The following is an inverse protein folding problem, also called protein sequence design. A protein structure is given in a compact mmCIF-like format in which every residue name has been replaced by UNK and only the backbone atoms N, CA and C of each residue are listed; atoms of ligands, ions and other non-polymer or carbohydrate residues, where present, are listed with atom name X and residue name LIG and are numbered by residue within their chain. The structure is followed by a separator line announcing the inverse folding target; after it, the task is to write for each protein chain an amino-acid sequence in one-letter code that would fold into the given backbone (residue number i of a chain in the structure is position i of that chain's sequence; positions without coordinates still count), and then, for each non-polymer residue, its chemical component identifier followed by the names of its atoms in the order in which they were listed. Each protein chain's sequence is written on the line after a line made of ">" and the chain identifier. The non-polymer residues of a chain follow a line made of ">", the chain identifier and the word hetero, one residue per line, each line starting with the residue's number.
data_IF_225081903205
#
_entry.id   IF_225081903205
#
_cell.length_a   1.000
_cell.length_b   1.000
_cell.length_c   1.000
_cell.angle_alpha   90.00
_cell.angle_beta   90.00
_cell.angle_gamma   90.00
#
_symmetry.space_group_name_H-M   'P 1'
#
loop_
_entity.id
_entity.type
_entity.pdbx_description
1 polymer ?
#
# COMPACT_ATOMS: atom_id res chain seq x y z
N UNK A 1 12.44 -57.05 -31.92
CA UNK A 1 12.27 -56.09 -30.74
C UNK A 1 13.14 -55.12 -30.14
N UNK A 2 12.71 -54.07 -30.50
CA UNK A 2 13.61 -53.02 -29.73
C UNK A 2 12.74 -52.35 -28.74
N UNK A 3 13.49 -52.35 -27.26
CA UNK A 3 13.20 -51.12 -26.30
C UNK A 3 13.20 -50.05 -26.17
N UNK A 4 11.75 -50.35 -25.73
CA UNK A 4 11.47 -48.73 -25.36
C UNK A 4 12.00 -48.06 -24.09
N UNK A 5 12.38 -46.80 -24.43
CA UNK A 5 13.23 -45.99 -23.05
C UNK A 5 12.28 -45.38 -22.77
N UNK A 6 12.06 -45.41 -21.38
CA UNK A 6 11.54 -44.56 -20.35
C UNK A 6 11.72 -43.32 -20.57
N UNK A 7 10.86 -42.53 -20.84
CA UNK A 7 10.88 -40.97 -20.92
C UNK A 7 10.98 -40.46 -19.85
N UNK A 8 12.10 -40.07 -19.42
CA UNK A 8 12.54 -39.22 -17.92
C UNK A 8 11.06 -38.08 -17.64
N UNK A 9 10.38 -38.59 -16.49
CA UNK A 9 9.74 -37.41 -15.66
C UNK A 9 10.61 -36.52 -15.28
N UNK A 10 10.20 -35.26 -16.03
CA UNK A 10 10.94 -33.96 -15.99
C UNK A 10 9.69 -33.18 -14.85
N UNK A 11 10.73 -32.77 -13.76
CA UNK A 11 10.14 -32.28 -12.45
C UNK A 11 9.26 -30.86 -13.27
N UNK A 12 7.75 -31.20 -13.00
CA UNK A 12 6.95 -30.13 -13.35
C UNK A 12 7.78 -28.60 -12.86
N UNK A 13 8.51 -27.95 -13.97
CA UNK A 13 8.80 -26.66 -13.98
C UNK A 13 7.55 -25.60 -13.99
N UNK A 14 7.71 -24.82 -12.79
CA UNK A 14 6.24 -23.69 -13.09
C UNK A 14 6.70 -23.05 -14.86
N UNK A 15 5.57 -23.26 -15.11
CA UNK A 15 5.40 -22.17 -16.37
C UNK A 15 5.97 -20.79 -15.68
N UNK A 16 6.72 -19.90 -16.61
CA UNK A 16 7.13 -18.69 -16.01
C UNK A 16 5.92 -17.69 -16.98
N UNK A 17 5.17 -16.87 -15.61
CA UNK A 17 4.12 -15.91 -16.02
C UNK A 17 4.52 -14.99 -17.03
N UNK A 18 3.61 -15.33 -18.21
CA UNK A 18 3.20 -13.93 -19.08
C UNK A 18 3.80 -12.64 -18.83
N UNK A 19 5.09 -12.10 -18.97
CA UNK A 19 5.69 -10.60 -18.45
C UNK A 19 4.35 -9.95 -18.77
N UNK A 20 4.12 -8.43 -17.69
CA UNK A 20 3.07 -8.02 -18.20
C UNK A 20 3.66 -6.81 -18.95
N UNK A 21 2.89 -6.13 -19.36
CA UNK A 21 3.19 -4.60 -20.38
C UNK A 21 3.93 -3.79 -19.75
N UNK A 22 4.42 -2.99 -20.07
CA UNK A 22 5.14 -1.84 -19.92
C UNK A 22 4.48 -0.55 -18.79
N UNK A 23 3.07 -0.31 -19.42
CA UNK A 23 2.14 0.53 -18.74
C UNK A 23 1.92 -0.05 -17.29
N UNK A 24 1.47 -1.44 -17.52
CA UNK A 24 0.99 -1.78 -16.48
C UNK A 24 2.10 -2.20 -15.14
N UNK A 25 3.64 -2.34 -15.27
CA UNK A 25 5.01 -1.90 -14.52
C UNK A 25 5.05 -0.44 -14.23
N UNK A 26 5.10 0.41 -14.98
CA UNK A 26 5.12 1.65 -14.76
C UNK A 26 4.01 1.89 -14.03
N UNK A 27 3.03 1.39 -13.81
CA UNK A 27 1.20 2.03 -13.14
C UNK A 27 1.77 1.48 -11.48
N UNK A 28 2.40 0.08 -11.63
CA UNK A 28 2.50 -0.58 -9.99
C UNK A 28 3.55 0.49 -9.30
N UNK A 29 5.04 0.62 -10.36
CA UNK A 29 5.95 1.14 -9.75
C UNK A 29 5.65 2.92 -9.19
N UNK A 30 4.42 3.47 -9.82
CA UNK A 30 4.25 4.30 -9.09
C UNK A 30 3.32 4.06 -8.12
N UNK A 31 2.49 3.65 -7.58
CA UNK A 31 1.91 2.83 -6.72
C UNK A 31 2.60 2.70 -5.37
N UNK A 32 3.54 1.99 -6.12
CA UNK A 32 4.09 1.93 -5.33
C UNK A 32 5.62 2.91 -4.36
N UNK A 33 5.69 3.52 -5.00
CA UNK A 33 6.47 4.61 -4.50
C UNK A 33 5.40 5.74 -3.96
N UNK A 34 4.16 5.74 -4.49
CA UNK A 34 3.23 6.15 -3.56
C UNK A 34 3.06 5.84 -2.09
N UNK A 35 3.05 4.92 -2.35
CA UNK A 35 2.65 3.92 -0.82
C UNK A 35 3.90 4.23 0.44
N UNK A 36 5.16 3.98 -0.44
CA UNK A 36 5.96 4.57 0.34
C UNK A 36 6.62 5.47 0.83
N UNK A 37 5.84 6.58 -0.17
CA UNK A 37 5.97 8.20 0.34
C UNK A 37 5.17 8.80 1.06
N UNK A 38 3.58 8.10 1.70
CA UNK A 38 2.58 7.90 2.41
C UNK A 38 3.42 7.36 3.80
N UNK A 39 4.09 6.32 3.78
CA UNK A 39 4.83 5.75 4.86
C UNK A 39 5.55 6.58 5.64
N UNK A 40 6.85 7.45 4.52
CA UNK A 40 7.52 8.65 5.43
C UNK A 40 6.77 9.71 5.61
N UNK A 41 5.70 10.17 5.48
CA UNK A 41 4.89 11.60 5.46
C UNK A 41 3.72 11.32 5.63
N UNK A 42 3.48 10.98 7.62
CA UNK A 42 2.26 10.63 8.02
C UNK A 42 1.58 11.88 8.25
N UNK A 43 2.46 13.23 8.00
CA UNK A 43 1.68 14.34 8.25
C UNK A 43 0.85 14.48 6.55
N UNK A 44 0.80 13.70 5.78
CA UNK A 44 -0.61 13.92 4.63
C UNK A 44 -1.92 13.91 5.45
N UNK A 45 -2.07 13.04 6.20
CA UNK A 45 -3.24 12.43 6.94
C UNK A 45 -3.92 13.74 7.86
N UNK A 46 -2.97 14.67 8.12
CA UNK A 46 -3.19 15.36 8.99
C UNK A 46 -3.89 16.81 8.72
N UNK A 47 -3.99 17.32 6.96
CA UNK A 47 -4.70 18.07 6.06
C UNK A 47 -5.63 18.03 6.32
N UNK A 48 -6.60 19.21 7.01
CA UNK A 48 -7.72 19.32 7.15
C UNK A 48 -8.41 19.60 5.74
N UNK A 49 -8.20 19.95 4.58
CA UNK A 49 -8.64 19.89 3.13
C UNK A 49 -9.06 18.26 3.11
N UNK A 50 -8.33 17.17 3.14
CA UNK A 50 -8.91 15.89 2.63
C UNK A 50 -10.50 16.17 3.10
N UNK A 51 -10.67 16.37 4.01
CA UNK A 51 -12.32 16.18 4.40
C UNK A 51 -13.19 17.28 2.87
N UNK A 52 -12.83 17.52 1.95
CA UNK A 52 -13.22 18.09 0.94
C UNK A 52 -12.96 17.39 -0.42
N UNK A 53 -12.44 15.63 -0.20
CA UNK A 53 -12.38 14.47 -0.89
C UNK A 53 -13.30 14.04 -0.92
N UNK A 54 -14.35 13.72 0.26
CA UNK A 54 -15.42 13.11 0.63
C UNK A 54 -16.12 13.51 1.50
N UNK A 55 -16.83 14.59 1.45
CA UNK A 55 -17.47 15.21 2.68
C UNK A 55 -18.41 14.24 3.10
N UNK A 56 -19.06 13.66 3.27
CA UNK A 56 -20.37 12.90 3.43
C UNK A 56 -19.62 11.44 3.67
N UNK A 57 -18.81 10.96 2.91
CA UNK A 57 -17.94 10.20 3.98
C UNK A 57 -16.76 10.48 4.93
N UNK A 58 -16.79 11.44 4.99
CA UNK A 58 -15.69 12.18 6.46
C UNK A 58 -17.22 12.62 7.48
N UNK A 59 -18.24 13.07 7.20
CA UNK A 59 -19.12 13.23 8.01
C UNK A 59 -20.00 11.45 8.32
N UNK A 60 -19.66 10.91 7.76
CA UNK A 60 -20.02 9.21 7.98
C UNK A 60 -19.42 8.40 8.92
N UNK A 61 -17.76 8.45 8.73
CA UNK A 61 -16.84 8.04 9.39
C UNK A 61 -16.60 8.52 10.73
N UNK A 62 -16.39 10.41 10.90
CA UNK A 62 -15.77 11.06 12.29
C UNK A 62 -16.80 11.86 12.48
N UNK A 63 -17.56 12.54 12.00
CA UNK A 63 -18.08 13.87 12.48
C UNK A 63 -19.23 13.04 13.43
N UNK A 64 -20.04 12.01 12.59
CA UNK A 64 -20.96 11.73 13.53
C UNK A 64 -20.67 11.22 15.55
N UNK A 65 -19.17 11.05 15.25
CA UNK A 65 -18.81 10.59 16.75
C UNK A 65 -18.09 11.38 17.43
N UNK A 66 -18.02 12.92 16.86
CA UNK A 66 -17.95 13.84 17.45
C UNK A 66 -18.81 14.71 18.81
N UNK A 67 -18.17 15.06 19.98
CA UNK A 67 -19.01 15.67 20.49
C UNK A 67 -19.34 17.01 20.30
N UNK A 68 -20.43 17.87 20.66
CA UNK A 68 -20.89 19.47 20.54
C UNK A 68 -19.24 20.02 20.63
N UNK A 69 -18.48 20.37 21.51
CA UNK A 69 -17.24 20.70 21.79
C UNK A 69 -16.34 20.62 20.67
N UNK A 70 -16.17 19.51 20.21
CA UNK A 70 -14.70 19.03 19.59
C UNK A 70 -15.80 19.74 18.33
N UNK A 71 -16.50 19.79 17.71
CA UNK A 71 -17.24 20.52 16.35
C UNK A 71 -17.05 21.90 16.82
N UNK A 72 -17.10 22.56 17.38
CA UNK A 72 -16.63 24.33 17.89
C UNK A 72 -15.40 24.47 17.94
N UNK A 73 -15.05 23.71 18.31
CA UNK A 73 -13.20 24.02 18.37
C UNK A 73 -12.57 23.59 16.39
N UNK A 74 -13.68 22.61 16.28
CA UNK A 74 -13.19 22.08 14.57
C UNK A 74 -13.59 23.17 13.88
N UNK A 75 -14.70 23.80 13.82
CA UNK A 75 -15.14 24.58 13.39
C UNK A 75 -14.12 26.12 13.50
N UNK A 76 -14.18 26.53 14.55
CA UNK A 76 -12.81 27.54 14.94
C UNK A 76 -11.98 27.60 14.22
N UNK A 77 -11.03 26.38 14.16
CA UNK A 77 -9.95 25.59 14.02
C UNK A 77 -10.10 26.12 11.94
N UNK A 78 -11.35 25.55 11.38
CA UNK A 78 -11.28 25.35 10.04
C UNK A 78 -11.66 27.01 9.31
N UNK A 79 -12.30 27.79 10.19
CA UNK A 79 -12.86 28.56 9.72
C UNK A 79 -14.13 28.61 8.86
N UNK A 80 -15.41 29.75 8.90
CA UNK A 80 -16.54 29.81 8.30
C UNK A 80 -16.45 29.28 6.95
N UNK A 81 -15.39 29.55 6.16
CA UNK A 81 -15.56 29.34 4.62
C UNK A 81 -15.37 27.56 4.51
N UNK A 82 -13.92 26.85 4.87
CA UNK A 82 -14.36 25.41 4.39
C UNK A 82 -15.46 25.04 5.00
N UNK A 83 -16.40 25.48 6.31
CA UNK A 83 -17.01 24.96 6.97
C UNK A 83 -18.40 25.04 5.84
N UNK A 84 -18.71 26.15 5.05
CA UNK A 84 -19.58 26.37 4.49
C UNK A 84 -19.09 25.25 2.94
N UNK A 85 -18.45 25.21 2.73
CA UNK A 85 -17.94 24.87 1.04
C UNK A 85 -18.06 22.99 1.26
N UNK A 86 -17.95 22.59 2.41
CA UNK A 86 -18.44 21.63 2.62
C UNK A 86 -19.64 20.57 3.31
N UNK A 87 -20.03 21.98 3.24
CA UNK A 87 -21.74 21.92 3.11
C UNK A 87 -22.07 22.07 2.43
N UNK A 88 -21.72 22.94 1.51
CA UNK A 88 -22.22 22.99 -0.51
C UNK A 88 -22.46 21.98 -1.00
N UNK A 89 -21.10 21.10 -0.89
CA UNK A 89 -20.89 20.03 -1.54
C UNK A 89 -21.94 18.80 -1.09
N UNK A 90 -21.93 19.15 -0.04
CA UNK A 90 -22.96 17.42 0.61
C UNK A 90 -24.08 17.66 0.18
N UNK A 91 -24.81 19.38 0.16
CA UNK A 91 -25.95 19.83 -0.41
C UNK A 91 -26.30 19.33 -1.58
N UNK A 92 -25.17 19.61 -2.56
CA UNK A 92 -25.06 18.90 -3.83
C UNK A 92 -24.83 17.62 -4.56
N UNK A 93 -24.31 16.28 -3.16
CA UNK A 93 -24.46 15.36 -3.79
C UNK A 93 -25.85 14.78 -2.89
N UNK A 94 -26.41 15.10 -2.15
CA UNK A 94 -27.65 14.88 -1.84
C UNK A 94 -29.04 15.17 -3.06
N UNK A 95 -28.42 16.35 -3.44
CA UNK A 95 -29.54 16.87 -5.07
C UNK A 95 -29.14 15.95 -5.96
N UNK A 96 -27.88 15.45 -5.92
CA UNK A 96 -27.75 15.01 -6.86
C UNK A 96 -28.82 13.47 -7.19
N UNK A 97 -28.00 12.79 -6.03
CA UNK A 97 -28.77 11.37 -5.32
C UNK A 97 -30.59 11.45 -5.27
N UNK A 98 -30.62 12.24 -5.18
CA UNK A 98 -32.19 12.83 -5.52
C UNK A 98 -32.88 12.69 -7.13
N UNK A 99 -32.11 13.21 -7.57
CA UNK A 99 -32.20 13.60 -9.09
C UNK A 99 -32.21 11.95 -9.83
N UNK A 100 -30.99 11.60 -9.89
CA UNK A 100 -30.65 10.56 -10.21
C UNK A 100 -31.36 9.24 -9.90
N UNK A 101 -31.99 9.17 -9.03
CA UNK A 101 -33.03 8.12 -8.20
C UNK A 101 -32.25 6.89 -7.81
N UNK A 102 -31.69 7.12 -6.18
CA UNK A 102 -30.99 5.95 -5.98
C UNK A 102 -30.77 4.42 -6.58
N UNK A 103 -30.15 5.07 -8.16
CA UNK A 103 -29.02 3.88 -8.10
C UNK A 103 -27.70 4.09 -7.41
N UNK A 104 -27.91 3.35 -6.53
CA UNK A 104 -26.47 2.58 -6.18
C UNK A 104 -25.55 1.62 -7.14
N UNK A 105 -24.53 2.33 -6.81
CA UNK A 105 -23.81 2.32 -8.46
C UNK A 105 -23.10 1.09 -7.67
N UNK A 106 -23.49 -0.23 -8.22
CA UNK A 106 -23.29 -1.75 -8.17
C UNK A 106 -22.35 -1.37 -9.19
N UNK A 107 -20.79 -0.87 -8.64
CA UNK A 107 -19.55 -0.85 -9.65
C UNK A 107 -18.60 -1.64 -8.78
N UNK A 108 -18.78 -2.98 -9.23
CA UNK A 108 -17.71 -3.71 -8.83
C UNK A 108 -17.58 -4.72 -7.38
N UNK A 109 -17.53 -6.03 -7.50
CA UNK A 109 -17.27 -6.86 -6.41
C UNK A 109 -15.93 -6.90 -5.42
N UNK A 110 -16.04 -5.72 -5.23
CA UNK A 110 -14.75 -5.43 -3.92
C UNK A 110 -15.50 -4.02 -3.11
N UNK A 111 -15.82 -4.67 -2.01
CA UNK A 111 -17.19 -3.93 -1.02
C UNK A 111 -15.09 -3.32 -0.21
N UNK A 112 -14.89 -1.70 -0.67
CA UNK A 112 -13.81 -1.15 0.30
C UNK A 112 -14.34 -1.11 1.10
N UNK A 113 -13.21 -1.16 2.50
CA UNK A 113 -13.21 -1.27 3.36
C UNK A 113 -14.03 0.13 4.56
N UNK A 114 -14.56 1.21 3.99
CA UNK A 114 -14.77 2.49 3.90
C UNK A 114 -16.26 2.37 4.30
N UNK A 115 -16.99 1.76 3.19
CA UNK A 115 -18.05 1.66 3.17
C UNK A 115 -18.79 0.47 4.37
N UNK A 116 -17.81 -0.06 5.22
CA UNK A 116 -18.76 -0.32 6.39
C UNK A 116 -18.87 0.71 7.68
N UNK A 117 -20.01 0.34 8.03
CA UNK A 117 -20.34 1.49 9.49
C UNK A 117 -18.82 1.81 9.90
N UNK A 118 -18.34 2.94 10.61
CA UNK A 118 -17.59 3.15 12.14
C UNK A 118 -18.10 2.36 13.09
N UNK A 119 -17.07 1.90 13.55
CA UNK A 119 -17.83 1.41 15.27
C UNK A 119 -17.82 2.58 16.24
N UNK A 120 -16.55 3.73 16.43
CA UNK A 120 -16.37 5.28 17.17
C UNK A 120 -15.33 5.66 16.09
N UNK A 121 -15.00 6.77 16.92
CA UNK A 121 -14.53 7.84 16.37
C UNK A 121 -12.69 7.40 15.84
N UNK A 122 -12.01 6.77 16.31
CA UNK A 122 -10.88 6.14 16.29
C UNK A 122 -10.88 4.89 14.90
N UNK A 123 -11.54 4.00 14.61
CA UNK A 123 -12.12 3.01 14.01
C UNK A 123 -12.90 4.04 12.38
N UNK A 124 -13.40 4.98 12.99
CA UNK A 124 -13.98 6.00 11.81
C UNK A 124 -12.67 6.85 11.05
N UNK A 125 -11.45 7.21 11.81
CA UNK A 125 -10.06 7.91 11.62
C UNK A 125 -9.63 6.84 10.63
N UNK A 126 -9.08 5.70 11.37
CA UNK A 126 -8.71 4.31 9.96
C UNK A 126 -9.24 3.78 9.04
N UNK A 127 -10.73 3.92 8.95
CA UNK A 127 -11.51 3.82 7.49
C UNK A 127 -10.97 5.16 6.77
N UNK A 128 -11.13 6.35 7.40
CA UNK A 128 -11.10 7.66 6.79
C UNK A 128 -9.79 7.25 5.81
N UNK A 129 -8.45 7.04 7.04
CA UNK A 129 -7.45 6.92 6.59
C UNK A 129 -6.90 6.19 5.17
N UNK A 130 -7.65 5.02 5.65
CA UNK A 130 -7.77 4.12 4.23
C UNK A 130 -8.12 4.39 2.58
N UNK A 131 -9.46 5.11 2.89
CA UNK A 131 -10.05 5.56 1.78
C UNK A 131 -9.15 7.14 1.15
N UNK A 132 -8.25 7.70 2.05
CA UNK A 132 -7.24 8.55 1.32
C UNK A 132 -5.88 8.08 1.29
N UNK A 133 -5.59 6.71 1.62
CA UNK A 133 -4.99 6.10 1.32
C UNK A 133 -4.99 5.72 -0.36
N UNK A 134 -6.16 4.86 -0.84
CA UNK A 134 -6.35 4.37 -1.69
C UNK A 134 -6.22 5.35 -3.08
N UNK A 135 -6.84 6.60 -2.70
CA UNK A 135 -7.09 8.10 -3.53
C UNK A 135 -5.61 8.49 -3.52
N UNK A 136 -5.04 8.62 -2.98
CA UNK A 136 -3.30 8.88 -3.27
C UNK A 136 -2.39 8.06 -4.09
N UNK A 137 -2.96 6.68 -3.71
CA UNK A 137 -1.72 5.72 -4.14
C UNK A 137 -2.81 5.77 -5.66
N UNK A 138 -3.65 5.42 -6.30
CA UNK A 138 -4.21 5.37 -7.68
C UNK A 138 -4.00 6.84 -7.73
N UNK A 139 -3.40 8.09 -7.43
CA UNK A 139 -2.96 9.28 -8.05
C UNK A 139 -4.33 10.18 -8.39
N UNK A 140 -5.56 9.94 -7.42
CA UNK A 140 -6.77 10.44 -7.51
C UNK A 140 -6.55 12.05 -6.70
N UNK A 141 -5.73 12.50 -5.85
CA UNK A 141 -5.67 13.61 -5.22
C UNK A 141 -5.37 14.76 -6.26
N UNK A 142 -6.27 15.42 -6.68
CA UNK A 142 -5.98 16.69 -8.06
C UNK A 142 -4.90 17.72 -7.21
N UNK A 143 -5.26 17.74 -6.01
CA UNK A 143 -4.41 19.10 -5.21
C UNK A 143 -2.74 18.57 -5.11
N UNK A 144 -2.53 17.32 -5.30
CA UNK A 144 -1.04 16.58 -5.31
C UNK A 144 -0.52 16.57 -6.49
N UNK A 145 1.14 17.56 -6.21
CA UNK A 145 1.91 16.96 -7.31
C UNK A 145 2.45 16.19 -6.86
N UNK A 146 1.91 14.66 -7.89
CA UNK A 146 2.59 13.75 -8.24
C UNK A 146 3.86 13.45 -8.87
N UNK A 147 4.32 14.77 -9.77
CA UNK A 147 5.50 14.43 -10.47
C UNK A 147 6.82 13.81 -9.37
N UNK A 148 6.93 15.17 -7.90
CA UNK A 148 8.18 14.87 -7.66
C UNK A 148 8.47 13.05 -6.96
N UNK A 149 7.56 12.37 -6.41
CA UNK A 149 7.03 11.54 -5.85
C UNK A 149 6.92 10.01 -7.49
N UNK A 150 6.53 9.93 -8.70
CA UNK A 150 6.39 9.39 -8.99
C UNK A 150 7.78 9.22 -10.09
N UNK A 151 8.54 10.50 -9.58
CA UNK A 151 10.19 10.01 -10.16
C UNK A 151 11.29 9.67 -9.53
N UNK A 152 10.98 9.59 -8.01
CA UNK A 152 11.43 9.35 -7.11
C UNK A 152 11.99 7.69 -6.36
N UNK A 153 13.43 7.39 -7.49
CA UNK A 153 13.96 6.18 -7.08
C UNK A 153 14.42 5.83 -6.24
N UNK A 154 14.32 6.68 -5.14
CA UNK A 154 14.38 6.63 -3.52
C UNK A 154 13.43 6.07 -2.60
N UNK A 155 12.00 5.75 -3.42
CA UNK A 155 10.76 5.38 -2.67
C UNK A 155 10.95 3.99 -3.37
N UNK A 156 11.73 3.02 -4.35
CA UNK A 156 11.36 1.98 -4.36
C UNK A 156 12.48 1.29 -3.21
N UNK A 157 12.20 0.94 -2.69
CA UNK A 157 12.60 0.62 -1.34
C UNK A 157 12.34 -1.00 -1.81
N UNK A 158 11.00 -1.65 -2.08
CA UNK A 158 10.92 -2.86 -2.10
C UNK A 158 11.43 -3.38 -3.57
N UNK A 159 11.59 -2.32 -4.65
CA UNK A 159 12.03 -3.26 -5.35
C UNK A 159 13.77 -3.51 -5.15
N UNK A 160 14.08 -2.21 -4.65
CA UNK A 160 15.57 -2.50 -4.06
C UNK A 160 15.92 -3.77 -3.09
N UNK A 161 15.14 -4.18 -2.27
CA UNK A 161 15.01 -5.28 -1.32
C UNK A 161 14.83 -6.40 -2.03
N UNK A 162 13.65 -6.70 -2.63
CA UNK A 162 13.96 -7.74 -3.85
C UNK A 162 15.05 -8.19 -4.57
N UNK A 163 15.89 -7.19 -5.19
CA UNK A 163 16.80 -7.49 -5.81
C UNK A 163 17.81 -7.71 -5.23
N UNK A 164 18.59 -6.96 -4.19
CA UNK A 164 19.16 -7.65 -3.03
C UNK A 164 19.26 -8.43 -2.61
N UNK A 165 17.54 -9.36 -2.21
CA UNK A 165 17.51 -10.36 -1.92
C UNK A 165 17.45 -11.86 -2.84
N UNK A 166 17.40 -11.47 -4.11
CA UNK A 166 17.83 -12.23 -5.06
C UNK A 166 19.37 -12.22 -5.55
N UNK A 167 19.73 -11.29 -5.33
CA UNK A 167 21.51 -11.14 -5.27
C UNK A 167 21.79 -12.26 -4.13
N UNK A 168 21.94 -11.97 -2.93
CA UNK A 168 21.66 -12.51 -1.68
C UNK A 168 21.64 -14.02 -1.92
N UNK A 169 20.24 -14.65 -2.99
CA UNK A 169 20.45 -15.76 -3.20
C UNK A 169 21.14 -16.44 -4.54
N UNK A 170 21.63 -15.49 -5.32
CA UNK A 170 22.71 -16.36 -6.20
C UNK A 170 24.25 -16.29 -5.78
N UNK A 171 24.44 -15.45 -4.67
CA UNK A 171 25.42 -15.24 -3.95
C UNK A 171 25.97 -16.66 -3.34
N UNK A 172 26.64 -18.04 -3.74
CA UNK A 172 27.19 -19.18 -3.22
C UNK A 172 27.92 -18.23 -1.68
N UNK A 173 27.89 -19.11 -0.74
CA UNK A 173 29.01 -18.47 0.46
C UNK A 173 30.14 -19.34 0.17
N UNK A 174 31.26 -17.96 -0.06
CA UNK A 174 32.41 -18.05 -0.36
C UNK A 174 33.01 -17.97 1.20
N UNK A 175 33.29 -19.49 1.96
CA UNK A 175 34.49 -19.37 2.84
C UNK A 175 35.45 -18.86 2.79
N UNK A 176 36.11 -18.15 3.14
CA UNK A 176 37.35 -17.57 3.70
C UNK A 176 37.97 -18.47 4.24
N UNK A 177 39.08 -19.67 3.21
CA UNK A 177 40.04 -20.21 4.00
C UNK A 177 41.23 -19.56 4.13
N UNK A 178 41.38 -18.99 5.24
CA UNK A 178 42.44 -18.07 6.05
C UNK A 178 43.37 -19.27 5.78
N UNK A 179 44.41 -19.02 5.27
CA UNK A 179 45.83 -19.59 5.01
C UNK A 179 46.02 -20.92 3.72
N UNK A 180 47.30 -20.35 3.17
CA UNK A 180 47.97 -21.36 2.24
C UNK A 180 48.36 -22.55 3.03
N UNK A 181 48.55 -23.59 2.17
CA UNK A 181 49.68 -24.60 2.52
C UNK A 181 48.61 -25.32 3.40
N UNK A 182 48.52 -27.17 3.22
CA UNK A 182 48.51 -28.24 3.45
C UNK A 182 47.28 -28.79 3.68
N UNK A 183 47.49 -29.74 2.27
CA UNK A 183 46.63 -31.18 2.67
C UNK A 183 45.96 -31.53 3.73
N UNK A 184 44.47 -31.26 3.62
CA UNK A 184 43.68 -32.34 4.36
C UNK A 184 42.10 -32.19 4.45
N UNK A 185 41.40 -32.68 3.77
CA UNK A 185 39.97 -32.30 2.93
C UNK A 185 39.32 -33.10 4.59
N UNK A 186 39.14 -32.46 5.40
CA UNK A 186 37.65 -32.99 6.70
C UNK A 186 36.77 -31.96 6.45
N UNK A 187 35.69 -32.73 6.10
CA UNK A 187 34.34 -32.14 6.32
C UNK A 187 33.90 -31.59 7.57
N UNK A 188 34.11 -30.19 8.03
CA UNK A 188 33.19 -30.02 9.14
C UNK A 188 31.94 -30.37 9.65
N UNK A 189 31.40 -31.28 9.84
CA UNK A 189 30.17 -31.54 10.41
C UNK A 189 30.49 -30.52 11.92
N UNK A 190 29.30 -29.86 11.98
CA UNK A 190 29.16 -29.22 13.23
C UNK A 190 28.62 -29.99 14.42
N UNK A 191 29.59 -29.43 15.30
CA UNK A 191 29.65 -30.05 16.86
C UNK A 191 29.72 -28.61 17.52
N UNK A 192 28.74 -28.05 17.84
CA UNK A 192 28.58 -26.67 18.78
C UNK A 192 28.40 -27.32 20.11
N UNK A 193 29.59 -27.95 20.58
CA UNK A 193 29.57 -28.76 21.81
C UNK A 193 29.76 -27.37 23.43
N UNK A 194 28.65 -26.84 23.26
CA UNK A 194 28.80 -25.97 24.73
C UNK A 194 28.98 -27.15 25.82
N UNK A 195 30.20 -26.35 26.07
CA UNK A 195 30.62 -26.98 27.51
C UNK A 195 30.68 -25.72 28.64
N UNK A 196 28.88 -26.12 29.79
CA UNK A 196 29.06 -25.71 30.75
C UNK A 196 30.30 -25.99 31.77
N UNK A 197 30.80 -24.86 32.32
CA UNK A 197 31.84 -25.00 33.15
C UNK A 197 31.36 -24.01 34.64
#
# INVERSE_FOLDING_TARGET
>A
MAPIKPLGEQPDRPVPRVPKSPSWTAQIQAQNRRREYLSRHPSYFDNLEHELADPVLYERLVKRFQSASEREAEGKAKGYGRTLEADLQRGELKLSRLKDGDVESSGGDLEHPWEKPAADKAHGLLLWHAFLEERFVHGLDEDFDYKPVDADEDLDTMIRRDVQDAWFDDEEPSWIDEDESSAQLSTRQGETGVQDF
#
